data_IF_087400128678
#
_entry.id   IF_087400128678
#
_cell.length_a   1.000
_cell.length_b   1.000
_cell.length_c   1.000
_cell.angle_alpha   90.00
_cell.angle_beta   90.00
_cell.angle_gamma   90.00
#
_symmetry.space_group_name_H-M   'P 1'
#
loop_
_entity.id
_entity.type
_entity.pdbx_description
1 polymer ?
#
# COMPACT_ATOMS: atom_id res chain seq x y z
N UNK A 1 -13.05 10.57 -15.03
CA UNK A 1 -11.46 11.44 -15.02
C UNK A 1 -11.34 11.60 -13.74
N UNK A 2 -12.44 12.95 -13.62
CA UNK A 2 -12.03 13.81 -12.20
C UNK A 2 -11.50 12.58 -10.91
N UNK A 3 -11.60 11.80 -11.08
CA UNK A 3 -11.69 10.48 -9.84
C UNK A 3 -10.32 9.75 -9.80
N UNK A 4 -9.69 9.43 -10.97
CA UNK A 4 -8.36 8.75 -11.58
C UNK A 4 -7.00 10.29 -10.91
N UNK A 5 -7.59 11.52 -10.76
CA UNK A 5 -6.49 12.62 -10.80
C UNK A 5 -6.47 13.09 -9.45
N UNK A 6 -7.65 12.44 -9.14
CA UNK A 6 -7.54 12.89 -7.54
C UNK A 6 -7.09 11.40 -6.70
N UNK A 7 -7.32 10.27 -6.97
CA UNK A 7 -6.36 9.29 -6.42
C UNK A 7 -4.91 9.47 -6.57
N UNK A 8 -4.33 9.56 -8.04
CA UNK A 8 -3.01 10.06 -7.65
C UNK A 8 -2.34 11.61 -7.37
N UNK A 9 -3.44 12.48 -7.03
CA UNK A 9 -3.18 13.51 -6.06
C UNK A 9 -2.67 12.78 -4.67
N UNK A 10 -3.67 12.07 -3.81
CA UNK A 10 -4.03 11.53 -2.73
C UNK A 10 -2.70 11.08 -2.57
N UNK A 11 -2.04 9.86 -3.27
CA UNK A 11 -0.76 9.21 -3.26
C UNK A 11 -0.15 10.14 -3.19
N UNK A 12 0.40 10.79 -3.99
CA UNK A 12 1.64 11.68 -4.16
C UNK A 12 1.77 12.84 -3.25
N UNK A 13 0.65 13.69 -2.34
CA UNK A 13 0.73 14.75 -2.03
C UNK A 13 -0.28 14.66 -0.20
N UNK A 14 -0.90 13.26 -0.19
CA UNK A 14 -1.29 13.03 0.76
C UNK A 14 -1.76 12.19 1.32
N UNK A 15 -0.57 11.09 1.65
CA UNK A 15 -0.41 9.39 1.51
C UNK A 15 -1.51 8.92 2.49
N UNK A 16 -1.87 9.94 3.66
CA UNK A 16 -2.48 9.45 4.44
C UNK A 16 -4.27 9.36 4.33
N UNK A 17 -4.88 9.73 3.24
CA UNK A 17 -5.94 9.66 2.54
C UNK A 17 -5.99 8.83 1.49
N UNK A 18 -4.75 8.47 0.98
CA UNK A 18 -4.62 6.91 -0.06
C UNK A 18 -4.96 5.71 1.56
N UNK A 19 -4.42 5.70 2.89
CA UNK A 19 -4.71 5.16 3.72
C UNK A 19 -5.49 4.72 4.30
N UNK A 20 -6.57 5.76 4.35
CA UNK A 20 -7.62 5.77 4.74
C UNK A 20 -8.99 5.35 3.42
N UNK A 21 -9.04 5.31 2.41
CA UNK A 21 -10.01 5.03 1.63
C UNK A 21 -9.28 3.79 1.24
N UNK A 22 -8.19 3.27 0.96
CA UNK A 22 -7.88 1.82 0.85
C UNK A 22 -8.63 1.25 2.01
N UNK A 23 -8.25 1.60 3.18
CA UNK A 23 -9.10 0.74 4.45
C UNK A 23 -10.66 0.70 4.27
N UNK A 24 -11.15 1.38 4.18
CA UNK A 24 -12.83 1.59 3.78
C UNK A 24 -13.04 0.96 2.78
N UNK A 25 -12.45 0.94 1.83
CA UNK A 25 -12.71 -0.04 0.21
C UNK A 25 -12.64 -1.41 0.82
N UNK A 26 -11.63 -1.87 1.13
CA UNK A 26 -11.22 -3.44 1.73
C UNK A 26 -11.49 -3.96 2.59
N UNK A 27 -12.31 -3.08 3.70
CA UNK A 27 -13.34 -3.27 4.69
C UNK A 27 -14.56 -3.60 4.49
N UNK A 28 -15.00 -2.57 3.65
CA UNK A 28 -16.59 -2.27 3.61
C UNK A 28 -17.11 -2.96 2.18
N UNK A 29 -16.28 -2.66 1.05
CA UNK A 29 -16.89 -3.69 -0.23
C UNK A 29 -16.00 -5.00 -0.61
N UNK A 30 -15.18 -5.61 0.01
CA UNK A 30 -15.26 -6.78 -0.05
C UNK A 30 -15.29 -7.85 1.20
N UNK A 31 -15.96 -8.92 0.98
CA UNK A 31 -16.46 -9.49 1.93
C UNK A 31 -16.54 -11.66 1.73
N UNK A 32 -16.58 -11.99 2.47
CA UNK A 32 -16.56 -13.60 2.38
C UNK A 32 -18.22 -14.12 1.81
N UNK A 33 -19.01 -13.26 1.33
CA UNK A 33 -20.18 -13.63 0.59
C UNK A 33 -20.00 -14.25 -0.79
N UNK A 34 -21.30 -14.68 -1.63
CA UNK A 34 -21.17 -15.13 -2.90
C UNK A 34 -20.96 -13.96 -3.50
N UNK A 35 -21.38 -12.38 -3.25
CA UNK A 35 -21.39 -11.36 -3.74
C UNK A 35 -20.22 -10.48 -2.99
N UNK A 36 -18.81 -11.27 -3.01
CA UNK A 36 -17.41 -10.52 -2.29
C UNK A 36 -17.01 -9.69 -2.94
N UNK A 37 -17.35 -9.29 -4.13
CA UNK A 37 -16.45 -8.18 -4.99
C UNK A 37 -17.90 -7.31 -5.26
N UNK A 38 -17.04 -6.05 -5.17
CA UNK A 38 -18.09 -4.93 -5.61
C UNK A 38 -18.66 -4.29 -6.95
N UNK A 39 -17.97 -5.52 -7.94
CA UNK A 39 -18.10 -5.42 -9.15
C UNK A 39 -17.60 -6.81 -9.59
N UNK A 40 -17.22 -6.62 -11.39
CA UNK A 40 -16.92 -8.08 -12.02
C UNK A 40 -15.03 -8.58 -11.83
N UNK A 41 -14.94 -9.55 -11.49
CA UNK A 41 -13.65 -10.31 -11.34
C UNK A 41 -12.66 -9.30 -11.75
N UNK A 42 -13.24 -9.25 -13.21
CA UNK A 42 -12.19 -8.54 -14.14
C UNK A 42 -10.76 -9.75 -14.71
N UNK A 43 -10.72 -10.97 -14.41
CA UNK A 43 -9.83 -11.55 -15.49
C UNK A 43 -8.69 -11.45 -14.13
N UNK A 44 -9.19 -11.44 -12.81
CA UNK A 44 -8.10 -11.78 -11.17
C UNK A 44 -7.82 -10.05 -11.34
N UNK A 45 -8.52 -8.84 -11.67
CA UNK A 45 -8.02 -7.57 -11.34
C UNK A 45 -8.58 -7.50 -9.86
N UNK A 46 -9.69 -7.56 -9.32
CA UNK A 46 -10.62 -7.53 -8.11
C UNK A 46 -9.96 -8.28 -7.11
N UNK A 47 -9.42 -9.43 -6.87
CA UNK A 47 -8.99 -10.22 -6.66
C UNK A 47 -7.11 -9.70 -6.32
N UNK A 48 -6.69 -9.79 -7.38
CA UNK A 48 -5.17 -8.92 -7.29
C UNK A 48 -5.49 -7.40 -6.57
N UNK A 49 -5.89 -6.65 -6.58
CA UNK A 49 -6.06 -5.78 -6.22
C UNK A 49 -6.42 -5.89 -4.63
N UNK A 50 -7.50 -6.47 -4.43
CA UNK A 50 -7.80 -7.13 -2.73
C UNK A 50 -6.25 -7.27 -1.78
N UNK A 51 -5.89 -8.20 -2.52
CA UNK A 51 -4.66 -8.83 -1.80
C UNK A 51 -3.32 -8.00 -1.75
N UNK A 52 -2.90 -7.03 -3.44
CA UNK A 52 -2.11 -6.57 -2.87
C UNK A 52 -2.26 -4.87 -1.99
N UNK A 53 -3.33 -4.66 -1.91
CA UNK A 53 -3.97 -3.69 -0.81
C UNK A 53 -4.02 -4.04 0.46
N UNK A 54 -4.81 -4.95 0.69
CA UNK A 54 -4.50 -6.08 1.90
C UNK A 54 -3.00 -5.77 2.78
N UNK A 55 -2.03 -6.58 2.15
CA UNK A 55 -0.50 -5.91 2.38
C UNK A 55 0.07 -4.79 2.43
N UNK A 56 -0.87 -3.57 2.14
CA UNK A 56 -0.56 -2.66 1.99
C UNK A 56 0.43 -1.84 1.38
N UNK A 57 0.68 -2.80 -0.24
CA UNK A 57 1.06 -2.30 -0.99
C UNK A 57 0.19 -2.46 -1.92
N UNK A 58 0.78 -2.25 -3.73
CA UNK A 58 0.04 -1.75 -4.87
C UNK A 58 0.76 -1.28 -6.01
N UNK A 59 1.15 -2.39 -7.17
CA UNK A 59 1.50 -1.40 -8.56
C UNK A 59 0.38 -0.41 -9.02
N UNK A 60 0.29 0.48 -9.02
CA UNK A 60 -0.43 2.14 -9.15
C UNK A 60 -0.31 1.74 -10.51
N UNK A 61 0.82 1.76 -11.41
CA UNK A 61 1.93 2.56 -12.25
C UNK A 61 2.14 0.93 -13.23
N UNK A 62 1.19 0.04 -13.77
CA UNK A 62 2.01 -0.80 -15.08
C UNK A 62 3.33 -0.54 -15.59
N UNK A 63 4.27 -1.01 -15.71
CA UNK A 63 5.34 -0.72 -16.58
C UNK A 63 5.97 0.26 -15.52
N UNK A 64 6.55 0.11 -14.29
CA UNK A 64 7.55 0.49 -13.45
C UNK A 64 7.29 -0.38 -12.01
N UNK A 65 8.32 -0.37 -11.75
CA UNK A 65 8.95 -1.31 -10.72
C UNK A 65 8.16 -0.73 -9.28
N UNK A 66 7.95 0.33 -8.84
CA UNK A 66 7.47 1.10 -7.80
C UNK A 66 5.78 0.20 -7.36
N UNK A 67 5.96 -0.22 -6.35
CA UNK A 67 4.90 -0.52 -5.46
C UNK A 67 4.44 0.59 -4.28
N UNK A 68 3.13 1.15 -4.63
CA UNK A 68 3.09 2.74 -4.04
C UNK A 68 2.49 1.89 -2.54
N UNK A 69 3.00 2.42 -1.39
CA UNK A 69 2.56 2.12 0.48
C UNK A 69 1.01 2.62 0.74
N UNK A 70 0.19 1.76 0.67
CA UNK A 70 -1.22 1.98 1.40
C UNK A 70 -0.88 1.90 2.71
N UNK A 71 -2.37 0.88 3.56
CA UNK A 71 -2.57 0.50 4.72
C UNK A 71 -2.47 -0.78 4.54
N UNK A 72 -1.60 -1.74 5.52
CA UNK A 72 -1.68 -3.29 5.92
C UNK A 72 -3.31 -3.41 6.41
N UNK A 73 -3.70 -4.11 6.38
CA UNK A 73 -4.62 -4.87 6.90
C UNK A 73 -4.52 -5.77 8.03
N UNK A 74 -3.42 -6.66 8.13
CA UNK A 74 -2.55 -7.67 8.56
C UNK A 74 -1.69 -7.12 9.82
N UNK A 75 -1.34 -7.47 10.76
CA UNK A 75 -0.10 -7.30 11.34
C UNK A 75 1.08 -7.77 11.45
N UNK A 76 0.75 -9.00 10.26
CA UNK A 76 2.31 -9.46 9.90
C UNK A 76 2.14 -10.08 8.55
N UNK A 77 2.56 -10.23 7.37
CA UNK A 77 2.37 -11.02 6.29
C UNK A 77 3.64 -11.53 5.95
N UNK A 78 3.94 -12.35 5.47
CA UNK A 78 4.90 -13.61 4.38
C UNK A 78 4.66 -13.25 3.01
N UNK A 79 5.80 -12.47 2.17
CA UNK A 79 5.58 -13.25 0.94
C UNK A 79 6.99 -14.19 0.72
N UNK A 80 6.49 -15.45 0.27
CA UNK A 80 7.77 -16.13 -0.45
C UNK A 80 7.94 -16.31 -1.59
N UNK A 81 8.97 -15.68 -2.27
CA UNK A 81 9.78 -15.79 -3.76
C UNK A 81 10.08 -16.96 -4.39
N UNK A 82 9.74 -17.53 -5.46
CA UNK A 82 10.28 -18.85 -5.90
C UNK A 82 11.87 -18.92 -5.83
N UNK A 83 12.75 -17.92 -5.76
CA UNK A 83 14.25 -18.36 -5.48
C UNK A 83 14.26 -18.32 -3.70
N UNK A 84 13.31 -18.28 -3.24
CA UNK A 84 13.16 -19.37 -1.60
C UNK A 84 13.22 -17.68 -0.53
N UNK A 85 13.65 -16.55 -1.43
CA UNK A 85 13.63 -15.21 -0.60
C UNK A 85 12.45 -14.98 0.07
N UNK A 86 12.35 -14.69 1.58
CA UNK A 86 11.09 -13.74 2.33
C UNK A 86 11.12 -12.49 2.65
N UNK A 87 10.10 -12.08 1.81
CA UNK A 87 9.40 -10.71 2.36
C UNK A 87 8.65 -10.35 3.30
N UNK A 88 9.20 -9.64 4.17
CA UNK A 88 8.03 -9.75 5.56
C UNK A 88 7.45 -8.29 5.78
N UNK A 89 6.44 -8.00 5.89
CA UNK A 89 5.67 -7.02 6.02
C UNK A 89 5.12 -7.21 7.61
N UNK A 90 5.57 -6.25 8.62
CA UNK A 90 5.05 -5.78 9.91
C UNK A 90 4.48 -4.54 9.88
N UNK A 91 3.19 -4.87 10.76
CA UNK A 91 2.67 -3.46 11.44
C UNK A 91 2.28 -4.10 12.68
N UNK A 92 2.76 -4.44 13.96
CA UNK A 92 2.41 -4.72 14.97
C UNK A 92 1.11 -3.78 15.60
N UNK A 93 1.47 -2.98 15.28
CA UNK A 93 0.04 -2.20 16.08
C UNK A 93 -1.14 -1.74 14.83
N UNK A 94 -1.40 -2.09 14.21
CA UNK A 94 -2.12 -2.13 13.50
C UNK A 94 -4.02 -2.76 13.84
N UNK A 95 -4.41 -1.84 13.55
CA UNK A 95 -6.15 -1.79 14.06
C UNK A 95 -7.27 -1.12 13.41
N UNK A 96 -8.21 -1.14 13.46
CA UNK A 96 -9.36 -1.11 12.79
C UNK A 96 -9.01 0.66 12.99
N UNK A 97 -8.42 0.85 13.99
CA UNK A 97 -8.24 2.87 14.90
C UNK A 97 -6.92 2.99 14.28
N UNK A 98 -6.01 1.90 14.62
CA UNK A 98 -4.71 2.20 14.07
C UNK A 98 -4.46 1.99 12.63
N UNK A 99 -5.06 2.66 11.80
CA UNK A 99 -4.60 2.75 10.43
C UNK A 99 -3.86 3.61 9.79
N UNK A 100 -3.11 4.59 10.31
CA UNK A 100 -2.29 5.55 9.69
C UNK A 100 -0.53 4.96 9.89
N UNK A 101 -0.03 5.04 8.97
CA UNK A 101 1.27 4.96 9.42
C UNK A 101 1.92 6.51 10.01
N UNK A 102 2.76 5.98 10.65
CA UNK A 102 3.24 7.08 11.56
C UNK A 102 4.79 7.48 11.06
N UNK A 103 5.88 6.18 10.83
CA UNK A 103 6.56 5.82 10.30
C UNK A 103 6.89 4.91 9.61
N UNK A 104 7.95 4.44 8.89
CA UNK A 104 8.13 3.19 8.05
C UNK A 104 9.59 2.96 8.20
N UNK A 105 10.05 1.84 8.17
CA UNK A 105 11.59 1.05 8.03
C UNK A 105 11.66 -0.41 7.06
N UNK A 106 12.49 0.12 5.81
CA UNK A 106 12.68 -1.52 5.37
C UNK A 106 14.19 -1.73 5.54
N UNK A 107 14.48 -3.02 5.66
CA UNK A 107 15.19 -3.71 6.41
C UNK A 107 16.12 -2.69 7.24
N UNK A 108 14.96 -1.78 7.93
CA UNK A 108 16.11 -1.39 9.56
C UNK A 108 16.37 0.02 9.05
N UNK A 109 16.22 0.42 7.60
CA UNK A 109 16.59 1.60 7.40
C UNK A 109 15.35 2.59 7.80
N UNK A 110 15.28 3.89 7.73
CA UNK A 110 13.72 4.68 7.24
C UNK A 110 13.87 4.93 5.85
N UNK A 111 12.58 5.06 5.69
CA UNK A 111 11.73 4.85 4.96
C UNK A 111 11.07 5.94 4.24
N UNK A 112 11.59 7.21 3.72
CA UNK A 112 11.09 8.60 3.33
C UNK A 112 10.30 8.38 2.16
N UNK A 113 10.32 7.47 1.28
CA UNK A 113 9.01 7.20 0.49
C UNK A 113 8.46 6.73 0.58
N UNK A 114 6.86 7.23 -0.24
CA UNK A 114 5.59 6.46 -0.40
C UNK A 114 5.55 5.47 -1.40
N UNK A 115 6.78 4.71 -1.75
CA UNK A 115 6.73 3.31 -2.32
C UNK A 115 8.27 2.66 -2.16
N UNK A 116 8.20 1.36 -2.59
CA UNK A 116 9.38 0.66 -2.67
C UNK A 116 9.26 -0.17 -4.07
N UNK A 117 10.99 -0.57 -4.33
CA UNK A 117 10.97 -0.90 -5.92
C UNK A 117 10.16 -2.73 -5.69
N UNK A 118 10.47 -3.18 -6.98
CA UNK A 118 10.70 -4.74 -6.95
C UNK A 118 11.79 -5.78 -6.53
N UNK A 119 12.59 -4.99 -6.82
CA UNK A 119 13.66 -5.60 -6.20
C UNK A 119 13.65 -5.91 -4.92
N UNK A 120 13.19 -5.15 -3.86
CA UNK A 120 13.13 -4.72 -2.26
C UNK A 120 12.62 -6.19 -1.96
N UNK A 121 11.31 -6.38 -2.78
CA UNK A 121 10.83 -7.72 -2.61
C UNK A 121 11.66 -8.67 -2.91
N UNK A 122 11.82 -8.96 -3.86
CA UNK A 122 12.27 -10.19 -4.79
C UNK A 122 13.79 -10.53 -4.08
N UNK A 123 14.46 -9.54 -3.64
CA UNK A 123 15.77 -9.92 -2.44
C UNK A 123 15.53 -10.29 -1.25
N UNK A 124 14.23 -10.18 -0.79
CA UNK A 124 13.75 -10.37 0.94
C UNK A 124 13.73 -9.42 1.92
N UNK A 125 13.61 -9.63 2.95
CA UNK A 125 13.90 -8.58 3.75
C UNK A 125 12.22 -8.07 4.65
N UNK A 126 12.38 -7.47 5.20
CA UNK A 126 11.52 -6.54 6.13
C UNK A 126 11.40 -5.42 6.13
N UNK A 127 9.60 -4.74 5.65
CA UNK A 127 8.83 -3.43 5.46
C UNK A 127 8.00 -3.93 6.83
N UNK A 128 8.32 -2.71 7.69
CA UNK A 128 8.30 -2.23 8.85
C UNK A 128 7.48 -0.93 9.24
N UNK A 129 6.05 -1.46 8.95
CA UNK A 129 5.14 0.24 9.96
C UNK A 129 4.78 0.59 11.70
N UNK A 130 5.15 1.40 11.46
CA UNK A 130 4.61 1.84 12.86
C UNK A 130 3.19 2.60 12.77
N UNK A 131 2.14 2.14 13.43
CA UNK A 131 0.85 2.21 12.93
C UNK A 131 0.09 3.24 13.95
N UNK A 132 -0.99 4.38 13.84
CA UNK A 132 -1.53 5.12 14.68
C UNK A 132 -2.72 5.43 14.39
N UNK A 133 -3.31 6.38 15.21
CA UNK A 133 -5.17 6.59 14.75
C UNK A 133 -5.38 8.02 14.08
N UNK A 134 -3.82 8.73 14.48
CA UNK A 134 -4.23 9.69 13.79
C UNK A 134 -3.66 10.34 12.43
N UNK A 135 -3.76 10.84 11.06
CA UNK A 135 -3.31 10.76 9.65
C UNK A 135 -1.81 11.28 10.22
N UNK A 136 -0.82 11.15 9.58
CA UNK A 136 0.18 11.65 9.87
C UNK A 136 0.50 12.47 8.47
N UNK A 137 0.23 13.66 8.74
CA UNK A 137 0.01 14.65 7.70
C UNK A 137 1.79 15.31 7.23
N UNK A 138 3.04 14.71 7.62
CA UNK A 138 4.01 15.29 7.31
C UNK A 138 4.58 14.24 6.32
N UNK A 139 4.36 13.14 7.04
CA UNK A 139 5.43 11.72 6.10
C UNK A 139 4.99 11.92 4.69
N UNK A 140 6.26 11.16 3.86
CA UNK A 140 6.16 11.43 2.47
C UNK A 140 5.67 12.40 2.03
N UNK A 141 5.20 13.47 2.18
CA UNK A 141 4.73 14.68 1.62
C UNK A 141 5.72 15.61 0.39
N UNK A 142 6.81 15.23 0.60
CA UNK A 142 7.63 15.77 -0.53
C UNK A 142 8.02 15.23 -1.92
N UNK A 143 8.29 15.73 -3.13
CA UNK A 143 8.17 15.70 -4.54
C UNK A 143 9.15 14.37 -4.61
N UNK A 144 10.21 14.56 -3.62
CA UNK A 144 11.15 13.10 -3.90
C UNK A 144 10.47 11.78 -3.13
N UNK A 145 9.39 11.96 -2.51
CA UNK A 145 8.69 10.75 -1.85
C UNK A 145 7.40 10.32 -2.49
N UNK A 146 7.36 10.92 -3.45
CA UNK A 146 6.47 10.91 -4.29
C UNK A 146 6.32 9.52 -5.36
N UNK A 147 5.70 8.57 -5.73
CA UNK A 147 5.93 7.44 -6.62
C UNK A 147 5.84 8.45 -8.17
N UNK A 148 6.46 7.30 -9.42
CA UNK A 148 6.19 7.95 -10.81
C UNK A 148 4.68 8.20 -11.08
N UNK A 149 4.94 9.49 -11.79
CA UNK A 149 3.24 9.26 -12.55
C UNK A 149 3.94 10.06 -13.73
N UNK A 150 2.93 9.39 -14.77
CA UNK A 150 3.23 10.13 -16.00
C UNK A 150 2.48 11.50 -16.58
N UNK A 151 1.76 11.76 -15.31
CA UNK A 151 2.05 13.64 -14.99
C UNK A 151 3.05 14.25 -15.00
N UNK A 152 3.48 14.93 -15.85
CA UNK A 152 4.56 15.98 -15.76
C UNK A 152 3.74 17.38 -15.35
N UNK A 153 4.08 17.50 -14.36
CA UNK A 153 3.66 19.13 -14.04
C UNK A 153 4.85 19.90 -13.84
#
# INVERSE_FOLDING_TARGET
LLSRRQRQMCIRDRPWKTQYWVRQIVERLYNSTEKGYPGDEDQGGMSSWYILSSLGIYAVCPGTDEYVIGSPLFKKATITMENGNKFVIEAPENSKENLYIQSATLNGRLLDKNYIHYDDIAEGGVLKFEMGSQPNKERCTSKYAAPFSLSKE
#
